data_IF_204575512114
#
_entry.id   IF_204575512114
#
_cell.length_a   1.000
_cell.length_b   1.000
_cell.length_c   1.000
_cell.angle_alpha   90.00
_cell.angle_beta   90.00
_cell.angle_gamma   90.00
#
_symmetry.space_group_name_H-M   'P 1'
#
loop_
_entity.id
_entity.type
_entity.pdbx_description
1 polymer ?
#
# COMPACT_ATOMS: atom_id res chain seq x y z
N UNK A 1 -11.80 13.88 -18.52
CA UNK A 1 -10.51 13.17 -18.08
C UNK A 1 -10.32 11.88 -17.83
N UNK A 2 -9.13 11.21 -17.48
CA UNK A 2 -8.70 10.13 -17.08
C UNK A 2 -9.93 9.61 -16.32
N UNK A 3 -9.81 10.26 -15.17
CA UNK A 3 -10.61 9.56 -13.85
C UNK A 3 -12.26 9.27 -14.15
N UNK A 4 -12.58 10.50 -15.05
CA UNK A 4 -14.10 10.37 -15.72
C UNK A 4 -14.38 9.10 -17.05
N UNK A 5 -13.14 8.79 -17.72
CA UNK A 5 -13.23 7.22 -18.00
C UNK A 5 -13.02 6.37 -17.31
N UNK A 6 -12.42 6.93 -16.53
CA UNK A 6 -12.20 5.70 -15.13
C UNK A 6 -13.24 5.16 -14.81
N UNK A 7 -14.27 6.16 -14.03
CA UNK A 7 -16.18 5.83 -13.84
C UNK A 7 -17.13 5.25 -14.83
N UNK A 8 -16.96 5.82 -16.19
CA UNK A 8 -17.61 5.07 -17.19
C UNK A 8 -17.44 3.39 -17.59
N UNK A 9 -16.30 2.92 -16.76
CA UNK A 9 -16.02 1.69 -16.73
C UNK A 9 -17.13 0.82 -15.27
N UNK A 10 -17.82 1.63 -14.64
CA UNK A 10 -18.52 1.08 -13.51
C UNK A 10 -17.49 0.42 -12.24
N UNK A 11 -16.43 1.06 -12.19
CA UNK A 11 -15.55 0.08 -11.32
C UNK A 11 -16.03 -0.38 -9.57
N UNK A 12 -15.77 -1.27 -9.40
CA UNK A 12 -15.98 -1.36 -8.16
C UNK A 12 -15.01 -0.69 -6.91
N UNK A 13 -15.36 -0.22 -5.80
CA UNK A 13 -14.96 0.93 -4.98
C UNK A 13 -14.93 -0.31 -3.76
N UNK A 14 -13.93 -0.21 -3.42
CA UNK A 14 -13.93 -1.66 -1.87
C UNK A 14 -12.93 -0.47 -0.57
N UNK A 15 -13.19 -1.00 0.43
CA UNK A 15 -12.09 -0.61 1.27
C UNK A 15 -11.21 -1.65 1.73
N UNK A 16 -10.00 -1.80 2.08
CA UNK A 16 -8.96 -2.27 2.65
C UNK A 16 -8.08 -2.96 1.71
N UNK A 17 -6.49 -2.89 1.86
CA UNK A 17 -5.68 -2.87 1.10
C UNK A 17 -5.48 -4.56 0.27
N UNK A 18 -6.16 -5.52 1.30
CA UNK A 18 -5.99 -7.06 -0.02
C UNK A 18 -8.10 -7.36 -0.66
N UNK A 19 -8.73 -6.19 -0.11
CA UNK A 19 -9.68 -6.36 -0.66
C UNK A 19 -10.08 -6.96 -2.01
N UNK A 20 -9.08 -6.24 -2.89
CA UNK A 20 -8.86 -6.02 -4.25
C UNK A 20 -8.84 -7.32 -4.75
N UNK A 21 -7.59 -8.16 -3.72
CA UNK A 21 -6.76 -9.46 -4.51
C UNK A 21 -7.85 -10.11 -4.05
N UNK A 22 -8.41 -10.45 -3.08
CA UNK A 22 -9.51 -11.18 -2.29
C UNK A 22 -10.81 -11.01 -3.84
N UNK A 23 -10.95 -10.08 -4.10
CA UNK A 23 -12.21 -10.11 -5.25
C UNK A 23 -11.64 -10.68 -6.22
N UNK A 24 -10.59 -9.89 -6.78
CA UNK A 24 -10.37 -10.61 -7.97
C UNK A 24 -9.79 -12.34 -8.26
N UNK A 25 -9.47 -12.87 -7.57
CA UNK A 25 -9.09 -14.52 -6.75
C UNK A 25 -10.43 -15.33 -6.73
N UNK A 26 -11.08 -14.75 -6.31
CA UNK A 26 -12.74 -15.44 -6.10
C UNK A 26 -12.94 -16.50 -7.39
N UNK A 27 -13.29 -17.62 -7.18
CA UNK A 27 -13.40 -18.50 -8.05
C UNK A 27 -14.77 -18.04 -8.93
N UNK A 28 -15.86 -17.49 -9.06
CA UNK A 28 -16.51 -16.68 -9.48
C UNK A 28 -16.51 -15.19 -9.97
N UNK A 29 -15.36 -15.21 -9.73
CA UNK A 29 -14.66 -13.47 -10.08
C UNK A 29 -14.83 -12.97 -11.61
N UNK A 30 -15.81 -11.86 -11.68
CA UNK A 30 -16.13 -11.27 -13.29
C UNK A 30 -14.84 -10.47 -13.14
N UNK A 31 -13.93 -9.67 -12.26
CA UNK A 31 -13.23 -8.85 -12.53
C UNK A 31 -11.59 -9.39 -12.37
N UNK A 32 -10.88 -8.62 -13.41
CA UNK A 32 -10.11 -8.68 -14.02
C UNK A 32 -8.53 -8.05 -14.04
N UNK A 33 -8.77 -6.82 -13.02
CA UNK A 33 -7.73 -5.74 -12.76
C UNK A 33 -8.27 -4.77 -12.22
N UNK A 34 -7.55 -4.77 -11.37
CA UNK A 34 -7.50 -3.78 -10.04
C UNK A 34 -6.27 -2.73 -9.93
N UNK A 35 -6.53 -1.71 -9.19
CA UNK A 35 -5.31 -0.48 -8.23
C UNK A 35 -5.17 -1.07 -7.32
N UNK A 36 -4.16 -1.11 -6.44
CA UNK A 36 -3.83 -1.91 -5.07
C UNK A 36 -2.39 -1.05 -4.27
N UNK A 37 -2.36 -0.58 -3.11
CA UNK A 37 -1.54 -0.57 -2.82
C UNK A 37 -0.93 -1.66 -1.97
N UNK A 38 -1.16 -2.91 -1.83
CA UNK A 38 -0.22 -4.20 -1.59
C UNK A 38 0.69 -4.46 -2.67
N UNK A 39 1.46 -4.58 -3.62
CA UNK A 39 1.74 -4.99 -4.60
C UNK A 39 2.83 -5.21 -5.49
N UNK A 40 3.83 -5.50 -4.12
CA UNK A 40 5.07 -6.62 -4.70
C UNK A 40 4.93 -7.99 -4.95
N UNK A 41 3.97 -8.69 -4.74
CA UNK A 41 3.95 -10.72 -4.51
C UNK A 41 3.05 -10.36 -5.74
N UNK A 42 3.40 -11.06 -6.69
CA UNK A 42 2.46 -11.80 -7.78
C UNK A 42 2.25 -13.43 -7.05
N UNK A 43 1.22 -13.09 -6.53
CA UNK A 43 0.53 -15.11 -6.50
C UNK A 43 0.75 -15.43 -7.72
N UNK A 44 0.35 -17.12 -7.61
CA UNK A 44 0.15 -17.77 -8.67
C UNK A 44 -0.69 -17.38 -9.51
N UNK A 45 -2.13 -16.48 -9.29
CA UNK A 45 -3.03 -16.67 -9.94
C UNK A 45 -2.92 -14.35 -10.38
N UNK A 46 -2.17 -13.95 -9.78
CA UNK A 46 -2.00 -12.21 -9.68
C UNK A 46 -0.90 -11.85 -10.54
N UNK A 47 -1.21 -11.51 -11.64
CA UNK A 47 0.55 -10.54 -11.85
C UNK A 47 0.32 -9.13 -11.51
N UNK A 48 1.38 -8.49 -11.21
CA UNK A 48 1.36 -7.19 -10.64
C UNK A 48 2.08 -6.61 -11.73
N UNK A 49 2.15 -5.48 -11.99
CA UNK A 49 2.53 -4.28 -12.15
C UNK A 49 3.05 -2.83 -12.38
N UNK A 50 4.41 -2.14 -12.88
CA UNK A 50 4.49 -0.59 -12.27
C UNK A 50 4.13 -0.41 -13.43
N UNK A 51 3.80 1.21 -13.48
CA UNK A 51 4.02 1.95 -14.40
C UNK A 51 4.94 2.16 -14.80
N UNK A 52 5.68 2.11 -16.10
CA UNK A 52 6.45 1.90 -17.22
C UNK A 52 6.07 3.70 -17.84
N UNK A 53 5.50 4.40 -17.95
CA UNK A 53 5.28 5.45 -17.93
C UNK A 53 4.44 6.31 -16.59
N UNK A 54 4.98 7.48 -16.09
CA UNK A 54 4.24 7.96 -15.06
C UNK A 54 4.94 7.64 -13.21
N UNK A 55 4.04 7.85 -12.35
CA UNK A 55 4.68 7.77 -11.27
C UNK A 55 4.03 6.41 -10.32
N UNK A 56 3.77 6.02 -9.18
CA UNK A 56 3.59 5.23 -8.06
C UNK A 56 4.17 5.89 -6.86
N UNK A 57 3.17 5.57 -6.22
CA UNK A 57 3.03 5.87 -4.76
C UNK A 57 3.96 5.08 -3.65
N UNK A 58 5.01 5.74 -3.22
CA UNK A 58 5.79 4.53 -2.40
C UNK A 58 6.02 5.45 -0.54
N UNK A 59 5.84 4.57 0.25
CA UNK A 59 5.75 5.32 1.60
C UNK A 59 6.21 3.62 2.43
N UNK A 60 7.21 4.01 3.98
CA UNK A 60 7.10 3.49 4.60
C UNK A 60 6.21 3.59 5.68
N UNK A 61 6.60 1.90 6.31
CA UNK A 61 5.46 2.10 7.91
C UNK A 61 6.31 2.61 8.65
N UNK A 62 5.29 2.91 9.69
CA UNK A 62 5.96 3.67 10.87
C UNK A 62 5.13 3.15 12.20
N UNK A 63 5.99 2.94 13.05
CA UNK A 63 5.52 2.25 14.30
C UNK A 63 6.31 2.86 15.37
N UNK A 64 5.31 2.89 16.38
CA UNK A 64 5.63 3.92 17.43
C UNK A 64 4.94 3.38 19.06
N UNK A 65 6.34 3.51 20.19
CA UNK A 65 5.60 3.04 20.92
C UNK A 65 5.02 3.80 22.10
N UNK A 66 3.49 3.77 22.39
CA UNK A 66 2.80 4.76 23.00
C UNK A 66 3.70 5.44 24.17
N UNK A 67 3.19 6.16 24.96
CA UNK A 67 4.13 7.23 26.18
C UNK A 67 3.66 5.85 27.26
N UNK A 68 2.55 5.85 27.26
CA UNK A 68 1.92 5.23 28.69
C UNK A 68 0.94 3.79 28.14
N UNK A 69 2.37 2.86 27.40
CA UNK A 69 2.31 1.61 27.18
C UNK A 69 2.44 0.62 27.96
N UNK A 70 1.47 -0.23 28.23
CA UNK A 70 1.55 -1.03 29.77
C UNK A 70 2.87 -2.07 29.89
N UNK A 71 2.98 -2.66 28.39
CA UNK A 71 4.06 -3.41 28.04
C UNK A 71 5.23 -2.98 27.01
N UNK A 72 6.31 -1.28 27.57
CA UNK A 72 6.67 -0.55 26.71
C UNK A 72 7.74 -1.60 26.25
N UNK A 73 8.63 -2.65 27.12
CA UNK A 73 9.85 -3.50 26.93
C UNK A 73 9.62 -4.40 26.10
N UNK A 74 8.28 -5.19 25.76
CA UNK A 74 8.18 -6.14 24.82
C UNK A 74 7.55 -5.37 23.70
N UNK A 75 7.26 -4.13 23.42
CA UNK A 75 7.28 -3.05 22.28
C UNK A 75 8.95 -2.56 21.45
N UNK A 76 9.33 -2.91 22.68
CA UNK A 76 10.66 -2.52 22.00
C UNK A 76 11.53 -3.66 21.51
N UNK A 77 11.41 -4.68 22.10
CA UNK A 77 11.70 -6.25 21.09
C UNK A 77 11.20 -6.39 20.13
N UNK A 78 9.86 -5.66 20.20
CA UNK A 78 9.20 -6.29 18.43
C UNK A 78 9.62 -5.52 17.94
N UNK A 79 9.83 -4.31 17.90
CA UNK A 79 10.51 -3.12 16.90
C UNK A 79 12.16 -3.66 16.44
N UNK A 80 12.69 -3.84 17.45
CA UNK A 80 14.14 -4.64 17.09
C UNK A 80 14.00 -5.51 16.12
N UNK A 81 13.49 -6.90 16.33
CA UNK A 81 13.24 -8.04 16.20
C UNK A 81 12.62 -7.65 14.30
N UNK A 82 11.74 -6.90 14.28
CA UNK A 82 11.15 -6.30 13.08
C UNK A 82 12.02 -5.36 12.19
N UNK A 83 13.47 -5.21 13.28
CA UNK A 83 14.27 -4.81 12.13
C UNK A 83 15.90 -5.33 12.07
N UNK A 84 15.58 -6.92 12.60
CA UNK A 84 17.01 -7.62 12.19
C UNK A 84 16.63 -7.73 10.47
N UNK A 85 18.07 -8.19 10.12
CA UNK A 85 18.20 -8.28 9.02
C UNK A 85 17.36 -9.76 8.82
N UNK A 86 17.27 -10.88 9.61
CA UNK A 86 16.58 -12.47 9.33
C UNK A 86 15.43 -11.66 8.68
N UNK A 87 14.58 -11.24 9.53
CA UNK A 87 13.31 -10.77 9.28
C UNK A 87 12.77 -10.09 8.24
N UNK A 88 13.72 -8.63 7.70
CA UNK A 88 13.48 -8.08 6.50
C UNK A 88 13.71 -8.71 5.41
N UNK A 89 14.74 -9.64 5.81
CA UNK A 89 14.47 -10.66 4.18
C UNK A 89 13.54 -11.45 3.95
N UNK A 90 12.98 -12.20 5.19
CA UNK A 90 11.33 -12.91 4.87
C UNK A 90 10.80 -11.85 4.82
N UNK A 91 10.09 -10.90 4.31
CA UNK A 91 9.41 -9.92 4.03
C UNK A 91 8.91 -9.72 2.41
N UNK A 92 10.00 -10.15 1.76
CA UNK A 92 9.84 -9.54 0.19
C UNK A 92 9.36 -8.71 -0.29
N UNK A 93 9.10 -7.81 0.69
CA UNK A 93 9.38 -6.95 0.20
C UNK A 93 10.45 -5.52 0.09
N UNK A 94 10.47 -4.32 -0.39
CA UNK A 94 11.57 -3.59 0.02
C UNK A 94 11.86 -3.64 1.76
N UNK A 95 13.13 -4.00 1.80
CA UNK A 95 13.61 -3.42 3.51
C UNK A 95 14.04 -1.88 3.88
N UNK A 96 13.57 -1.91 4.70
CA UNK A 96 13.56 -0.46 5.40
C UNK A 96 15.39 0.03 5.59
N UNK A 97 16.22 -1.87 5.70
CA UNK A 97 17.85 -1.86 5.52
C UNK A 97 18.44 -1.69 4.68
N UNK A 98 19.62 -0.58 4.12
CA UNK A 98 20.58 -0.95 3.19
C UNK A 98 21.31 -1.95 2.98
N UNK A 99 21.48 -2.71 4.28
CA UNK A 99 22.30 -3.88 3.99
C UNK A 99 21.52 -5.46 3.44
N UNK A 100 20.14 -5.32 3.44
CA UNK A 100 19.04 -6.21 2.77
C UNK A 100 19.20 -6.04 1.79
N UNK A 101 19.22 -7.25 1.10
CA UNK A 101 19.13 -7.05 -0.62
C UNK A 101 17.52 -6.63 -1.01
N UNK A 102 17.03 -5.80 -1.99
CA UNK A 102 16.04 -5.83 -2.60
C UNK A 102 15.59 -7.06 -3.15
N UNK A 103 13.97 -6.93 -3.01
CA UNK A 103 13.17 -8.14 -3.86
C UNK A 103 13.67 -8.52 -5.00
N UNK A 104 13.75 -9.69 -5.44
CA UNK A 104 13.96 -10.23 -6.68
C UNK A 104 13.09 -9.52 -7.86
N UNK A 105 14.37 -8.95 -8.91
CA UNK A 105 14.24 -8.68 -10.15
C UNK A 105 13.67 -6.82 -10.05
N UNK A 106 14.26 -6.19 -8.58
CA UNK A 106 13.98 -4.51 -8.50
C UNK A 106 15.34 -4.20 -8.11
N UNK A 107 15.46 -3.17 -8.54
CA UNK A 107 16.65 -2.05 -7.70
C UNK A 107 15.99 -2.14 -6.20
N UNK A 108 17.34 -1.34 -5.64
CA UNK A 108 16.99 -0.43 -4.12
C UNK A 108 15.77 0.35 -4.09
N UNK A 109 14.86 0.33 -3.30
CA UNK A 109 14.02 1.35 -3.32
C UNK A 109 14.46 3.03 -3.54
N UNK A 110 15.36 3.49 -3.56
CA UNK A 110 15.64 4.58 -4.04
C UNK A 110 16.37 4.74 -5.19
N UNK A 111 16.58 3.96 -6.03
CA UNK A 111 16.74 3.37 -7.50
C UNK A 111 15.89 3.11 -8.39
N UNK A 112 14.67 3.02 -7.43
CA UNK A 112 13.45 2.82 -8.22
C UNK A 112 13.07 3.40 -8.88
N UNK A 113 12.72 3.68 -10.58
CA UNK A 113 12.05 4.56 -10.87
C UNK A 113 10.77 4.34 -11.30
N UNK A 114 9.92 5.58 -11.58
CA UNK A 114 8.85 6.63 -11.12
C UNK A 114 8.55 6.52 -9.92
N UNK A 115 9.01 6.20 -8.52
CA UNK A 115 9.02 6.99 -7.31
C UNK A 115 9.96 7.22 -6.15
N UNK A 116 9.39 7.90 -5.36
CA UNK A 116 10.48 8.40 -4.12
C UNK A 116 9.75 8.20 -3.01
N UNK A 117 10.17 7.79 -2.29
CA UNK A 117 9.71 7.23 -0.65
C UNK A 117 9.08 8.66 -0.08
N UNK A 118 10.21 9.76 -0.14
CA UNK A 118 10.15 10.85 0.60
C UNK A 118 8.51 11.69 0.29
N UNK A 119 8.99 11.77 -0.82
CA UNK A 119 7.30 12.41 -1.90
C UNK A 119 6.27 12.31 -1.38
N UNK A 120 5.39 11.18 -0.83
CA UNK A 120 4.28 11.07 -0.30
C UNK A 120 4.18 11.98 1.21
N UNK A 121 5.43 11.61 1.53
CA UNK A 121 5.39 12.57 3.36
C UNK A 121 5.17 13.88 3.27
N UNK A 122 6.46 14.62 2.25
CA UNK A 122 6.18 15.97 1.68
C UNK A 122 4.54 16.40 1.28
N UNK A 123 4.06 15.48 0.11
CA UNK A 123 2.73 15.79 0.29
C UNK A 123 1.48 15.83 0.96
N UNK A 124 1.99 14.58 1.80
CA UNK A 124 0.95 14.65 2.96
C UNK A 124 0.69 15.67 3.85
N UNK A 125 1.99 16.75 3.85
CA UNK A 125 2.43 17.52 4.76
C UNK A 125 1.48 19.04 4.56
N UNK A 126 0.81 18.85 3.50
CA UNK A 126 0.01 20.04 2.83
C UNK A 126 -1.78 19.75 3.06
N UNK A 127 -2.09 19.56 4.48
CA UNK A 127 -2.65 18.86 5.10
C UNK A 127 -4.43 19.74 4.57
N UNK A 128 -4.18 21.16 3.62
CA UNK A 128 -5.27 21.93 3.16
C UNK A 128 -5.29 20.94 1.61
N UNK A 129 -4.29 21.04 0.91
CA UNK A 129 -4.21 19.98 -0.46
C UNK A 129 -4.79 18.53 -0.03
N UNK A 130 -4.27 18.21 0.87
CA UNK A 130 -5.15 17.05 1.02
C UNK A 130 -6.33 17.09 1.25
N UNK A 131 -6.74 17.53 2.22
CA UNK A 131 -8.50 17.47 2.34
C UNK A 131 -9.26 17.87 1.08
N UNK A 132 -8.76 18.77 0.72
CA UNK A 132 -9.47 19.43 -1.11
C UNK A 132 -9.55 18.08 -1.62
N UNK A 133 -8.19 17.62 -1.86
CA UNK A 133 -8.39 15.96 -2.84
C UNK A 133 -9.22 15.18 -2.34
N UNK A 134 -9.57 14.65 -0.94
CA UNK A 134 -10.47 13.78 -0.12
C UNK A 134 -11.65 14.28 -0.53
N UNK A 135 -12.25 15.43 -0.13
CA UNK A 135 -13.39 16.03 -0.56
C UNK A 135 -13.72 16.18 -2.14
N UNK A 136 -13.00 16.38 -3.00
CA UNK A 136 -13.66 16.21 -4.78
C UNK A 136 -13.95 14.72 -4.57
N UNK A 137 -12.79 14.21 -4.30
CA UNK A 137 -13.22 12.13 -4.60
C UNK A 137 -14.11 11.78 -3.72
N UNK A 138 -14.69 12.14 -2.60
CA UNK A 138 -16.18 12.04 -1.71
C UNK A 138 -17.00 12.47 -2.74
N UNK A 139 -16.79 13.48 -3.02
CA UNK A 139 -17.99 14.46 -3.96
C UNK A 139 -18.25 13.21 -5.50
N UNK A 140 -16.91 12.52 -5.85
CA UNK A 140 -17.18 11.95 -7.14
C UNK A 140 -18.05 10.50 -6.53
N UNK A 141 -17.24 9.57 -5.79
CA UNK A 141 -17.49 8.34 -5.24
C UNK A 141 -18.35 7.92 -4.05
N UNK A 142 -18.61 9.12 -3.27
CA UNK A 142 -19.59 8.70 -2.31
C UNK A 142 -18.12 8.62 -1.09
N UNK A 143 -18.71 8.37 0.20
CA UNK A 143 -18.07 8.03 1.19
C UNK A 143 -17.33 6.53 0.92
N UNK A 144 -16.44 6.13 1.66
CA UNK A 144 -15.95 4.47 1.71
C UNK A 144 -16.89 3.59 2.24
N UNK A 145 -17.09 2.84 1.50
CA UNK A 145 -18.18 1.58 1.83
C UNK A 145 -17.41 0.21 2.18
N UNK A 146 -18.23 -0.65 2.53
CA UNK A 146 -17.67 -1.86 3.31
C UNK A 146 -17.21 -2.18 4.30
N UNK A 147 -17.04 -3.40 5.03
CA UNK A 147 -16.90 -3.68 6.09
C UNK A 147 -15.14 -3.23 6.73
N UNK A 148 -15.30 -2.85 7.57
CA UNK A 148 -13.73 -2.32 8.47
C UNK A 148 -12.44 -3.15 7.87
N UNK A 149 -10.99 -2.69 7.50
CA UNK A 149 -10.63 -3.45 7.00
C UNK A 149 -9.51 -4.38 7.81
N UNK A 150 -9.94 -4.22 9.02
CA UNK A 150 -9.29 -5.03 10.43
C UNK A 150 -10.39 -6.52 10.34
N UNK A 151 -11.66 -6.59 9.17
CA UNK A 151 -12.32 -7.47 9.16
C UNK A 151 -12.37 -8.00 7.70
N UNK A 152 -12.37 -7.24 6.64
CA UNK A 152 -11.84 -8.29 5.62
C UNK A 152 -11.06 -8.53 4.84
N UNK A 153 -9.80 -8.66 6.01
CA UNK A 153 -8.74 -9.71 5.88
C UNK A 153 -8.72 -10.98 6.46
N UNK A 154 -9.83 -12.03 6.77
CA UNK A 154 -10.12 -13.02 7.69
C UNK A 154 -11.34 -13.76 6.34
#
# INVERSE_FOLDING_TARGET
SWFERLLQQNPRWVRGTRTPDTVIQASNSSWAASFTSDGLFPTSNINVSHPVQGSFVTWFQLAAIPKDAPHPEGAKLLHNFMLTKEWQATRGSWPVRSDVEPPAGYPAIFEMPGTDITYFREWMSDRAKVERLRTWFEDKLGSAQGLSPLIDGI
#
